data_IF_837486761977
#
_entry.id   IF_837486761977
#
_cell.length_a   1.000
_cell.length_b   1.000
_cell.length_c   1.000
_cell.angle_alpha   90.00
_cell.angle_beta   90.00
_cell.angle_gamma   90.00
#
_symmetry.space_group_name_H-M   'P 1'
#
loop_
_entity.id
_entity.type
_entity.pdbx_description
1 polymer ?
#
# COMPACT_ATOMS: atom_id res chain seq x y z
N UNK A 1 -25.77 43.96 -22.52
CA UNK A 1 -24.52 42.61 -22.77
C UNK A 1 -23.59 42.41 -21.78
N UNK A 2 -23.26 43.84 -20.44
CA UNK A 2 -22.20 42.80 -19.55
C UNK A 2 -23.16 42.54 -18.32
N UNK A 3 -24.07 42.16 -18.36
CA UNK A 3 -24.91 41.30 -17.22
C UNK A 3 -24.98 39.62 -17.57
N UNK A 4 -24.81 39.49 -19.04
CA UNK A 4 -24.88 38.03 -19.31
C UNK A 4 -23.19 37.32 -19.44
N UNK A 5 -22.68 38.29 -19.89
CA UNK A 5 -20.77 37.45 -19.79
C UNK A 5 -20.73 37.44 -18.29
N UNK A 6 -21.23 38.26 -17.16
CA UNK A 6 -20.52 37.69 -15.53
C UNK A 6 -21.74 36.29 -15.63
N UNK A 7 -23.04 36.30 -15.61
CA UNK A 7 -23.16 35.10 -15.22
C UNK A 7 -22.79 34.10 -16.07
N UNK A 8 -22.28 34.09 -17.08
CA UNK A 8 -21.66 32.69 -18.08
C UNK A 8 -20.45 32.27 -17.85
N UNK A 9 -19.91 33.30 -16.96
CA UNK A 9 -18.34 33.28 -16.66
C UNK A 9 -18.70 32.44 -14.86
N UNK A 10 -19.70 32.88 -14.26
CA UNK A 10 -19.43 32.62 -12.86
C UNK A 10 -20.14 30.81 -13.29
N UNK A 11 -21.05 30.60 -13.97
CA UNK A 11 -21.60 29.38 -14.55
C UNK A 11 -20.42 28.56 -14.94
N UNK A 12 -19.64 28.98 -15.83
CA UNK A 12 -18.75 27.86 -16.30
C UNK A 12 -17.97 27.62 -15.05
N UNK A 13 -17.24 28.73 -14.31
CA UNK A 13 -16.15 28.51 -13.03
C UNK A 13 -17.27 27.53 -12.18
N UNK A 14 -17.93 27.83 -11.68
CA UNK A 14 -18.75 26.63 -10.98
C UNK A 14 -19.38 24.69 -11.62
N UNK A 15 -19.43 25.16 -13.23
CA UNK A 15 -19.52 23.84 -13.53
C UNK A 15 -17.90 23.36 -13.36
N UNK A 16 -16.90 23.86 -14.00
CA UNK A 16 -15.53 23.16 -14.26
C UNK A 16 -14.64 23.06 -12.58
N UNK A 17 -15.48 23.65 -11.65
CA UNK A 17 -15.01 23.36 -9.88
C UNK A 17 -15.84 21.68 -9.78
N UNK A 18 -17.06 22.22 -10.08
CA UNK A 18 -17.67 21.06 -9.69
C UNK A 18 -17.93 19.34 -10.78
N UNK A 19 -16.66 19.63 -11.84
CA UNK A 19 -15.94 18.53 -12.91
C UNK A 19 -14.82 18.31 -11.61
N UNK A 20 -14.09 18.92 -11.47
CA UNK A 20 -13.04 18.77 -11.04
C UNK A 20 -13.34 18.07 -9.34
N UNK A 21 -14.15 18.55 -8.27
CA UNK A 21 -14.63 17.68 -7.23
C UNK A 21 -15.00 16.24 -7.57
N UNK A 22 -16.01 16.10 -8.90
CA UNK A 22 -15.89 14.94 -9.01
C UNK A 22 -15.25 13.50 -9.10
N UNK A 23 -13.98 14.46 -10.42
CA UNK A 23 -13.40 14.05 -10.79
C UNK A 23 -12.12 12.81 -9.49
N UNK A 24 -11.74 13.98 -8.67
CA UNK A 24 -10.95 13.52 -7.74
C UNK A 24 -11.60 12.56 -6.57
N UNK A 25 -12.75 12.99 -5.89
CA UNK A 25 -13.41 12.18 -4.88
C UNK A 25 -13.44 10.68 -5.62
N UNK A 26 -13.66 10.48 -6.93
CA UNK A 26 -13.29 9.66 -7.86
C UNK A 26 -12.10 8.64 -7.61
N UNK A 27 -11.17 9.50 -7.50
CA UNK A 27 -9.45 8.84 -7.29
C UNK A 27 -9.61 7.77 -5.96
N UNK A 28 -10.02 8.29 -5.12
CA UNK A 28 -9.74 7.63 -3.62
C UNK A 28 -10.68 6.86 -3.73
N UNK A 29 -11.88 6.44 -4.32
CA UNK A 29 -12.78 5.54 -4.19
C UNK A 29 -12.42 4.33 -4.86
N UNK A 30 -11.74 4.85 -6.04
CA UNK A 30 -11.15 3.72 -7.08
C UNK A 30 -9.73 3.03 -6.75
N UNK A 31 -9.17 3.61 -5.81
CA UNK A 31 -7.93 3.42 -5.15
C UNK A 31 -8.12 2.51 -4.48
N UNK A 32 -9.43 2.90 -3.22
CA UNK A 32 -9.74 1.80 -2.19
C UNK A 32 -10.44 0.41 -2.70
N UNK A 33 -11.30 0.58 -3.76
CA UNK A 33 -12.05 -0.70 -4.27
C UNK A 33 -11.14 -1.37 -5.42
N UNK A 34 -10.07 -0.68 -5.99
CA UNK A 34 -8.92 -1.34 -6.67
C UNK A 34 -8.10 -2.73 -6.21
N UNK A 35 -6.27 -2.21 -7.05
CA UNK A 35 -5.65 -3.07 -6.47
C UNK A 35 -4.32 -1.82 -6.21
N UNK A 36 -3.38 -2.12 -5.30
CA UNK A 36 -2.00 -1.15 -5.39
C UNK A 36 -0.92 -2.02 -6.19
N UNK A 37 0.00 -1.38 -6.69
CA UNK A 37 0.66 -2.23 -7.10
C UNK A 37 2.15 -1.20 -6.44
N UNK A 38 2.76 -1.94 -5.38
CA UNK A 38 3.80 -1.46 -4.67
C UNK A 38 5.27 -1.51 -5.48
N UNK A 39 5.69 -0.60 -6.10
CA UNK A 39 7.39 -0.16 -6.55
C UNK A 39 8.35 -0.49 -5.94
N UNK A 40 8.69 -1.39 -5.39
CA UNK A 40 8.96 -0.71 -4.00
C UNK A 40 10.93 -0.83 -4.91
N UNK A 41 11.43 0.25 -4.22
CA UNK A 41 12.98 0.42 -4.80
C UNK A 41 12.87 1.09 -6.35
N UNK A 42 12.13 1.11 -7.31
CA UNK A 42 11.81 0.95 -8.00
C UNK A 42 12.44 3.01 -8.11
N UNK A 43 13.03 3.83 -8.95
CA UNK A 43 13.24 4.71 -9.48
C UNK A 43 11.76 5.57 -10.01
N UNK A 44 11.83 6.37 -10.06
CA UNK A 44 10.63 6.94 -10.64
C UNK A 44 10.68 7.34 -12.28
N UNK A 45 11.47 7.30 -12.90
CA UNK A 45 12.07 6.79 -14.36
C UNK A 45 11.31 5.73 -14.54
N UNK A 46 12.08 4.47 -14.00
CA UNK A 46 11.95 3.34 -13.94
C UNK A 46 10.12 2.77 -13.93
N UNK A 47 9.61 3.23 -12.63
CA UNK A 47 8.23 3.22 -12.57
C UNK A 47 7.20 3.99 -13.81
N UNK A 48 7.70 5.48 -14.17
CA UNK A 48 7.00 5.81 -15.45
C UNK A 48 7.21 4.70 -16.81
N UNK A 49 8.25 4.49 -17.00
CA UNK A 49 8.48 3.98 -18.32
C UNK A 49 7.69 2.31 -18.12
N UNK A 50 7.38 2.01 -16.92
CA UNK A 50 6.36 0.74 -16.16
C UNK A 50 4.84 0.98 -16.81
N UNK A 51 4.40 2.25 -16.06
CA UNK A 51 3.01 2.81 -16.00
C UNK A 51 2.14 2.06 -17.14
N UNK A 52 2.65 1.81 -18.71
CA UNK A 52 1.74 1.20 -19.33
C UNK A 52 1.24 -0.59 -19.08
N UNK A 53 2.12 -0.95 -18.80
CA UNK A 53 2.13 -2.23 -18.60
C UNK A 53 1.40 -2.52 -17.31
N UNK A 54 1.63 -1.48 -16.11
CA UNK A 54 1.00 -1.20 -14.93
C UNK A 54 -0.75 -1.50 -15.28
N UNK A 55 -0.98 -0.36 -15.82
CA UNK A 55 -2.41 0.00 -16.05
C UNK A 55 -2.76 -1.24 -16.89
N UNK A 56 -2.37 -2.06 -17.91
CA UNK A 56 -2.88 -2.83 -18.53
C UNK A 56 -2.68 -3.81 -17.56
N UNK A 57 -2.23 -4.61 -16.37
CA UNK A 57 -2.66 -5.60 -15.66
C UNK A 57 -3.85 -4.76 -14.84
N UNK A 58 -3.91 -4.03 -14.75
CA UNK A 58 -5.57 -3.83 -14.08
C UNK A 58 -5.10 -3.25 -12.99
N UNK A 59 -4.60 -2.83 -12.24
CA UNK A 59 -3.49 -2.20 -10.91
C UNK A 59 -4.71 -0.59 -11.38
N UNK A 60 -5.29 -0.47 -9.95
CA UNK A 60 -5.70 0.82 -9.49
C UNK A 60 -4.85 2.42 -9.17
N UNK A 61 -4.00 1.76 -8.85
CA UNK A 61 -3.07 2.50 -8.14
C UNK A 61 -1.06 2.24 -7.74
N UNK A 62 -0.04 3.14 -8.10
CA UNK A 62 1.52 2.49 -7.47
C UNK A 62 1.10 3.48 -6.13
N UNK A 63 2.29 2.44 -5.37
CA UNK A 63 2.86 2.78 -4.49
C UNK A 63 4.32 3.31 -4.43
N UNK A 64 5.02 4.18 -4.16
CA UNK A 64 6.12 4.64 -4.40
C UNK A 64 7.08 4.43 -3.19
N UNK A 65 8.61 3.69 -3.17
CA UNK A 65 9.20 3.85 -1.98
C UNK A 65 9.42 5.67 -1.43
N UNK A 66 9.61 5.60 -0.20
CA UNK A 66 9.96 7.40 0.30
C UNK A 66 10.88 8.36 -0.78
N UNK A 67 9.95 9.15 -0.90
CA UNK A 67 10.72 10.36 -1.53
C UNK A 67 11.05 10.94 -1.16
N UNK A 68 11.46 11.29 0.11
CA UNK A 68 12.23 12.32 0.68
C UNK A 68 13.62 12.19 0.38
N UNK A 69 14.31 12.83 1.00
CA UNK A 69 15.56 13.35 0.97
C UNK A 69 16.54 12.02 1.76
N UNK A 70 17.29 11.52 1.41
CA UNK A 70 17.43 10.12 2.62
C UNK A 70 19.04 10.12 2.77
N UNK A 71 19.44 9.27 3.66
CA UNK A 71 20.84 9.10 4.03
C UNK A 71 21.81 8.54 2.43
N UNK A 72 23.08 9.27 2.58
CA UNK A 72 23.91 8.91 1.49
C UNK A 72 24.97 8.33 2.22
N UNK A 73 24.65 7.09 2.06
CA UNK A 73 26.60 6.31 2.96
C UNK A 73 27.82 6.46 2.03
N UNK A 74 28.71 6.25 2.67
CA UNK A 74 30.12 6.62 2.29
C UNK A 74 30.48 5.40 0.80
N UNK A 75 29.78 4.41 0.56
CA UNK A 75 30.15 3.77 -0.20
C UNK A 75 28.86 3.54 -1.52
N UNK A 76 28.28 4.63 -1.45
CA UNK A 76 27.12 4.87 -2.78
C UNK A 76 25.98 4.36 -1.94
N UNK A 77 25.11 3.46 -2.42
CA UNK A 77 24.05 3.16 -1.90
C UNK A 77 22.66 2.01 -2.87
N UNK A 78 23.21 2.04 -3.70
CA UNK A 78 22.78 1.70 -5.04
C UNK A 78 22.33 0.30 -4.63
N UNK A 79 23.36 -0.96 -4.48
CA UNK A 79 23.04 -2.22 -3.86
C UNK A 79 21.97 -2.23 -2.75
N UNK A 80 20.64 -3.24 -3.58
CA UNK A 80 19.60 -3.50 -2.94
C UNK A 80 19.51 -4.18 -1.50
N UNK A 81 20.66 -5.54 -2.04
CA UNK A 81 20.64 -6.02 -0.51
C UNK A 81 22.40 -6.32 -0.76
N UNK A 82 23.41 -5.79 -0.20
CA UNK A 82 24.88 -6.48 -0.65
C UNK A 82 24.92 -8.04 0.22
N UNK A 83 26.65 -8.75 -0.22
CA UNK A 83 26.85 -9.72 0.53
C UNK A 83 26.79 -9.35 1.78
N UNK A 84 26.43 -10.55 2.47
CA UNK A 84 26.48 -10.25 4.33
C UNK A 84 25.65 -9.15 5.02
N UNK A 85 24.71 -9.16 4.28
CA UNK A 85 23.30 -8.34 4.79
C UNK A 85 23.99 -7.30 4.73
N UNK A 86 24.53 -6.34 4.08
CA UNK A 86 25.32 -5.10 3.47
C UNK A 86 24.45 -4.07 3.14
N UNK A 87 23.23 -4.40 2.12
CA UNK A 87 22.42 -4.24 1.83
C UNK A 87 21.76 -2.65 2.11
N UNK A 88 21.73 -1.49 1.13
CA UNK A 88 21.09 -0.33 1.68
C UNK A 88 19.76 0.23 1.14
N UNK A 89 19.02 -0.83 0.86
CA UNK A 89 17.43 -0.35 0.57
C UNK A 89 16.73 0.26 1.62
N UNK A 90 16.88 0.26 2.71
CA UNK A 90 16.42 0.66 4.11
C UNK A 90 17.10 2.36 4.08
N UNK A 91 17.94 2.98 3.57
CA UNK A 91 18.47 3.91 3.43
C UNK A 91 17.64 4.92 3.03
N UNK A 92 16.43 5.03 1.69
CA UNK A 92 14.74 5.55 1.94
C UNK A 92 14.66 5.53 3.10
N UNK A 93 14.75 4.96 4.12
CA UNK A 93 13.72 4.88 5.47
C UNK A 93 14.67 5.65 6.40
N UNK A 94 15.71 6.65 5.92
CA UNK A 94 16.59 7.51 6.67
C UNK A 94 16.34 8.51 6.70
N UNK A 95 15.37 9.89 6.70
CA UNK A 95 15.18 11.18 6.09
C UNK A 95 16.56 11.58 6.86
N UNK A 96 16.75 12.48 6.04
CA UNK A 96 18.16 13.54 6.32
C UNK A 96 16.95 14.59 6.10
N UNK A 97 16.22 15.11 5.56
CA UNK A 97 15.34 16.00 5.07
C UNK A 97 14.29 15.93 4.26
N UNK A 98 13.00 16.55 4.28
CA UNK A 98 11.46 16.50 4.14
C UNK A 98 11.60 17.14 2.53
N UNK A 99 12.18 16.96 1.67
CA UNK A 99 12.25 17.43 -0.01
C UNK A 99 11.85 16.59 -1.35
N UNK A 100 11.48 16.59 -1.87
CA UNK A 100 10.73 15.78 -2.93
C UNK A 100 12.56 14.92 -3.81
N UNK A 101 12.63 14.14 -3.74
CA UNK A 101 13.62 13.72 -5.01
C UNK A 101 14.86 12.98 -3.71
N UNK A 102 15.67 12.26 -4.37
CA UNK A 102 16.98 11.63 -3.73
C UNK A 102 17.87 10.77 -4.38
N UNK A 103 18.97 10.48 -4.38
CA UNK A 103 19.94 10.35 -5.33
C UNK A 103 19.64 8.29 -6.00
N UNK A 104 18.82 8.10 -4.97
CA UNK A 104 18.08 6.82 -5.06
C UNK A 104 17.01 6.38 -6.73
N UNK A 105 15.95 7.67 -5.83
CA UNK A 105 14.94 7.55 -6.70
C UNK A 105 14.78 7.90 -7.99
N UNK A 106 15.08 9.73 -8.30
CA UNK A 106 15.12 10.73 -9.05
C UNK A 106 14.76 11.93 -8.28
N UNK A 107 14.82 12.57 -9.27
CA UNK A 107 14.83 14.22 -8.86
C UNK A 107 13.60 14.55 -8.45
N UNK A 108 12.95 15.82 -8.32
CA UNK A 108 11.33 16.11 -8.02
C UNK A 108 10.98 16.02 -9.23
N UNK A 109 11.65 16.76 -10.48
CA UNK A 109 10.99 16.48 -12.15
C UNK A 109 11.09 15.43 -12.17
N UNK A 110 11.77 14.22 -11.93
CA UNK A 110 11.46 12.74 -12.53
C UNK A 110 10.13 12.20 -11.76
N UNK A 111 9.72 12.72 -10.76
CA UNK A 111 8.36 12.54 -9.52
C UNK A 111 6.94 13.28 -10.20
N UNK A 112 7.57 14.34 -10.87
CA UNK A 112 6.16 15.28 -11.88
C UNK A 112 6.13 14.36 -13.17
N UNK A 113 7.34 14.16 -13.41
CA UNK A 113 7.10 13.47 -14.98
C UNK A 113 6.16 11.65 -14.80
N UNK A 114 6.45 11.34 -13.64
CA UNK A 114 5.79 10.00 -13.26
C UNK A 114 4.24 10.11 -13.08
N UNK A 115 4.04 11.33 -12.38
CA UNK A 115 2.86 11.30 -11.58
C UNK A 115 1.61 11.82 -12.74
N UNK A 116 2.08 12.85 -13.62
CA UNK A 116 1.49 12.89 -15.25
C UNK A 116 1.50 11.65 -15.89
N UNK A 117 2.47 10.80 -15.93
CA UNK A 117 1.88 9.66 -16.94
C UNK A 117 1.26 8.71 -15.96
N UNK A 118 1.02 8.82 -15.01
CA UNK A 118 0.09 7.42 -14.04
C UNK A 118 -1.02 8.41 -14.44
N UNK A 119 -1.26 9.83 -14.27
CA UNK A 119 -2.68 10.48 -14.67
C UNK A 119 -3.29 9.70 -16.02
N UNK A 120 -2.54 10.25 -17.02
CA UNK A 120 -2.87 9.92 -18.26
C UNK A 120 -3.39 8.21 -18.50
N UNK A 121 -2.86 7.25 -17.84
CA UNK A 121 -3.42 5.77 -18.14
C UNK A 121 -4.03 5.80 -16.58
N UNK A 122 -4.80 6.63 -15.84
CA UNK A 122 -5.75 6.47 -14.79
C UNK A 122 -5.47 6.00 -13.72
N UNK A 123 -3.92 5.75 -13.57
CA UNK A 123 -3.20 5.22 -12.46
C UNK A 123 -3.67 6.59 -10.86
N UNK A 124 -3.56 5.96 -9.90
CA UNK A 124 -3.48 7.02 -8.45
C UNK A 124 -1.74 6.67 -8.06
N UNK A 125 -1.47 7.43 -7.60
CA UNK A 125 0.25 7.46 -6.95
C UNK A 125 -0.05 7.58 -5.57
N UNK A 126 0.94 6.63 -4.77
CA UNK A 126 0.67 6.51 -3.14
C UNK A 126 1.77 7.03 -3.10
N UNK A 127 2.81 7.76 -2.31
CA UNK A 127 4.14 8.44 -1.38
C UNK A 127 3.96 7.31 -0.19
N UNK A 128 5.04 7.07 0.04
CA UNK A 128 5.29 6.26 1.32
C UNK A 128 5.69 7.48 2.24
N UNK A 129 5.15 7.78 2.89
CA UNK A 129 6.43 9.07 3.83
C UNK A 129 6.51 8.83 4.87
N UNK A 130 7.74 9.43 5.75
CA UNK A 130 8.31 8.79 7.15
C UNK A 130 8.62 10.36 8.20
N UNK A 131 6.92 10.42 8.26
CA UNK A 131 7.17 11.62 9.57
C UNK A 131 8.05 11.32 10.93
N UNK A 132 8.00 9.82 11.63
CA UNK A 132 7.94 9.33 12.84
C UNK A 132 9.52 9.66 13.35
N UNK A 133 10.44 9.63 12.23
CA UNK A 133 11.78 9.06 12.31
C UNK A 133 13.19 9.81 11.67
N UNK A 134 14.12 10.02 11.66
CA UNK A 134 15.37 10.22 11.03
C UNK A 134 15.98 9.03 11.19
N UNK A 135 17.54 9.52 9.92
CA UNK A 135 18.61 8.44 10.32
C UNK A 135 19.23 9.14 11.41
N UNK A 136 20.03 7.80 11.63
CA UNK A 136 20.81 7.39 13.12
C UNK A 136 22.00 8.60 13.00
N UNK A 137 22.60 8.65 11.84
CA UNK A 137 23.59 9.55 11.51
C UNK A 137 23.15 10.99 12.02
N UNK A 138 22.72 11.87 12.93
CA UNK A 138 22.48 13.01 12.94
C UNK A 138 22.65 14.31 12.07
N UNK A 139 24.21 14.24 12.28
CA UNK A 139 25.29 14.91 11.89
C UNK A 139 24.82 15.07 10.14
N UNK A 140 24.43 13.93 9.88
CA UNK A 140 23.83 13.82 7.97
C UNK A 140 22.35 14.50 7.72
N UNK A 141 21.93 15.04 8.97
CA UNK A 141 20.55 15.95 8.79
C UNK A 141 20.72 17.48 8.03
N UNK A 142 20.06 17.85 7.47
CA UNK A 142 20.47 19.02 6.87
C UNK A 142 19.59 20.11 7.89
N UNK A 143 21.09 21.16 7.66
CA UNK A 143 21.13 22.31 8.70
C UNK A 143 19.79 23.30 8.68
N UNK A 144 19.31 23.54 7.58
CA UNK A 144 18.21 24.27 7.02
C UNK A 144 16.80 23.90 7.90
N UNK A 145 17.01 22.22 7.75
CA UNK A 145 16.14 21.51 8.50
C UNK A 145 15.96 21.68 10.20
N UNK A 146 17.24 21.29 10.18
CA UNK A 146 17.57 21.64 11.98
C UNK A 146 16.88 22.66 12.32
N UNK A 147 17.22 24.18 12.01
CA UNK A 147 16.67 25.34 11.93
C UNK A 147 15.41 25.87 12.11
N UNK A 148 15.28 25.55 11.19
CA UNK A 148 13.33 25.48 10.58
C UNK A 148 12.43 24.56 11.51
N UNK A 149 12.81 23.78 12.06
CA UNK A 149 12.65 23.01 13.58
C UNK A 149 12.67 23.68 15.11
N UNK A 150 13.65 24.24 14.51
CA UNK A 150 13.84 25.07 16.00
C UNK A 150 14.55 24.14 17.17
N UNK A 151 15.82 23.52 16.19
CA UNK A 151 17.14 22.71 16.56
C UNK A 151 17.18 21.23 17.18
N UNK A 152 17.99 20.38 17.42
CA UNK A 152 17.67 18.94 17.32
C UNK A 152 17.11 18.88 18.81
N UNK A 153 17.26 19.31 19.91
CA UNK A 153 16.15 19.28 21.12
C UNK A 153 14.76 19.29 21.17
N UNK A 154 14.16 19.72 20.08
CA UNK A 154 12.93 20.21 19.63
C UNK A 154 12.69 19.07 18.64
N UNK A 155 13.53 19.17 17.86
CA UNK A 155 13.15 17.97 16.75
C UNK A 155 13.02 16.47 17.31
N UNK A 156 13.31 15.83 18.07
CA UNK A 156 12.98 14.59 18.91
C UNK A 156 11.90 15.14 20.30
N UNK A 157 11.36 13.24 20.69
CA UNK A 157 10.82 13.68 21.82
C UNK A 157 11.91 13.76 22.99
N UNK A 158 11.52 13.25 24.03
CA UNK A 158 12.81 13.53 25.58
C UNK A 158 12.81 12.31 25.84
N UNK A 159 11.84 11.14 25.31
CA UNK A 159 12.03 9.66 25.65
C UNK A 159 13.42 9.11 24.42
N UNK A 160 13.49 9.99 23.35
CA UNK A 160 14.61 9.52 22.55
C UNK A 160 16.07 8.92 22.85
N UNK A 161 16.12 9.13 24.11
CA UNK A 161 17.52 8.28 24.60
C UNK A 161 18.07 7.08 24.89
N UNK A 162 16.71 6.19 24.25
CA UNK A 162 16.74 4.49 24.60
C UNK A 162 15.59 4.26 23.69
N UNK A 163 15.46 2.69 23.28
CA UNK A 163 15.12 2.02 22.29
C UNK A 163 13.15 1.66 23.16
N UNK A 164 12.18 1.30 22.16
CA UNK A 164 11.01 0.94 22.75
C UNK A 164 11.86 -0.34 23.53
N UNK A 165 11.42 -0.65 24.72
CA UNK A 165 11.06 -1.68 25.21
C UNK A 165 9.76 -2.64 25.38
N UNK A 166 8.70 -1.82 25.40
CA UNK A 166 7.42 -2.40 25.99
C UNK A 166 6.20 -1.79 24.57
N UNK A 167 6.43 -2.17 23.86
CA UNK A 167 5.27 -2.43 23.22
C UNK A 167 3.90 -1.97 23.38
N UNK A 168 3.64 -2.72 24.55
CA UNK A 168 2.23 -2.63 25.11
C UNK A 168 1.89 -1.11 25.80
N UNK A 169 2.95 -0.39 26.74
CA UNK A 169 2.82 1.31 26.74
C UNK A 169 3.29 2.57 25.79
N UNK A 170 2.05 3.40 25.58
CA UNK A 170 1.57 3.67 24.44
C UNK A 170 2.95 4.97 24.61
N UNK A 171 3.27 5.62 25.87
CA UNK A 171 4.36 6.67 25.60
C UNK A 171 5.32 6.37 25.17
N UNK A 172 5.58 5.06 25.56
CA UNK A 172 7.20 4.59 25.22
C UNK A 172 7.18 4.05 23.76
N UNK A 173 5.75 3.43 23.35
CA UNK A 173 5.14 3.46 21.37
C UNK A 173 5.93 4.52 21.24
N UNK A 174 5.51 5.57 21.34
CA UNK A 174 4.84 7.41 20.85
C UNK A 174 6.24 7.87 21.08
N UNK A 175 6.97 7.53 21.85
CA UNK A 175 8.04 9.01 22.03
C UNK A 175 9.67 8.15 21.97
N UNK A 176 9.83 7.06 22.19
CA UNK A 176 11.40 6.24 22.02
C UNK A 176 11.56 5.60 20.57
N UNK A 177 12.77 5.57 20.59
CA UNK A 177 13.32 4.67 19.44
C UNK A 177 12.82 3.58 18.44
N UNK A 178 12.46 3.70 17.59
CA UNK A 178 12.24 2.12 17.10
C UNK A 178 13.04 1.74 16.02
N UNK A 179 13.59 0.66 16.97
CA UNK A 179 14.66 0.14 16.19
C UNK A 179 15.86 0.92 16.27
N UNK A 180 16.23 1.96 17.01
CA UNK A 180 17.43 2.70 16.77
C UNK A 180 17.43 3.95 16.24
N UNK A 181 16.13 3.99 15.24
CA UNK A 181 16.19 5.48 14.38
C UNK A 181 15.64 6.63 15.45
N UNK A 182 15.85 7.83 15.41
CA UNK A 182 15.35 8.79 16.39
C UNK A 182 14.20 9.44 15.89
N UNK A 183 13.50 9.07 17.31
CA UNK A 183 11.84 9.64 17.20
C UNK A 183 11.70 10.69 17.12
N UNK A 184 11.05 11.48 15.99
CA UNK A 184 10.61 13.03 15.87
C UNK A 184 9.56 13.02 16.69
N UNK A 185 9.51 14.09 17.21
CA UNK A 185 8.44 15.38 18.29
C UNK A 185 7.20 15.44 16.92
N UNK A 186 6.72 14.38 16.18
CA UNK A 186 5.57 14.78 15.46
C UNK A 186 4.72 15.71 16.27
N UNK A 187 4.49 16.50 17.19
CA UNK A 187 3.43 17.12 17.89
C UNK A 187 4.67 18.54 18.16
N UNK A 188 5.77 18.84 17.79
CA UNK A 188 6.10 19.85 17.51
C UNK A 188 5.54 20.44 16.48
N UNK A 189 5.05 21.92 16.56
CA UNK A 189 4.28 22.95 15.57
C UNK A 189 5.22 23.19 14.46
N UNK A 190 6.79 23.75 14.78
CA UNK A 190 7.66 23.44 13.81
C UNK A 190 8.01 23.05 12.81
N UNK A 191 7.44 21.58 13.19
CA UNK A 191 8.04 20.02 12.43
C UNK A 191 6.70 19.99 11.73
N UNK A 192 5.62 20.25 12.30
CA UNK A 192 4.23 19.52 11.29
C UNK A 192 3.98 20.78 10.50
N UNK A 193 4.84 21.99 10.63
CA UNK A 193 4.87 23.29 9.43
C UNK A 193 5.44 22.58 8.21
N UNK A 194 6.56 22.43 8.74
CA UNK A 194 7.77 21.84 7.50
C UNK A 194 7.40 21.27 7.38
N UNK A 195 6.63 20.28 8.06
CA UNK A 195 6.00 18.73 7.47
C UNK A 195 4.64 18.91 6.13
N UNK A 196 3.98 19.49 6.53
CA UNK A 196 3.13 19.72 5.64
C UNK A 196 3.27 20.48 4.70
N UNK A 197 4.42 21.31 4.19
CA UNK A 197 4.74 22.32 2.73
C UNK A 197 5.54 20.99 2.18
N UNK A 198 5.72 19.70 2.99
CA UNK A 198 6.40 18.51 2.39
C UNK A 198 5.10 17.59 1.18
N UNK A 199 4.39 17.16 2.15
CA UNK A 199 3.40 16.19 1.99
C UNK A 199 2.64 17.47 0.49
N UNK A 200 2.20 18.78 0.98
CA UNK A 200 1.33 19.53 -0.16
C UNK A 200 2.31 19.59 -1.49
N UNK A 201 3.40 19.93 -1.23
CA UNK A 201 3.90 19.48 -2.54
C UNK A 201 4.12 18.59 -3.17
N UNK A 202 4.20 17.41 -2.87
CA UNK A 202 3.98 15.82 -3.66
C UNK A 202 2.04 15.95 -3.91
N UNK A 203 1.50 16.77 -3.58
CA UNK A 203 0.09 16.55 -4.05
C UNK A 203 -0.17 18.06 -4.84
N UNK A 204 0.61 18.46 -4.90
CA UNK A 204 1.13 19.96 -6.04
C UNK A 204 1.70 18.86 -7.61
N UNK A 205 2.73 18.14 -6.79
CA UNK A 205 3.40 17.49 -7.79
C UNK A 205 2.46 16.27 -8.84
N UNK A 206 0.96 15.78 -8.01
CA UNK A 206 0.69 14.67 -8.56
C UNK A 206 0.12 13.42 -7.86
N UNK A 207 0.62 13.19 -6.13
CA UNK A 207 0.22 12.90 -5.44
C UNK A 207 -1.08 12.21 -5.14
N UNK A 208 -1.40 10.93 -5.17
CA UNK A 208 -3.18 11.16 -5.08
C UNK A 208 -3.23 10.08 -3.78
N UNK A 209 -2.16 10.52 -3.09
CA UNK A 209 -2.25 9.61 -1.76
C UNK A 209 -1.23 8.91 -1.07
N UNK A 210 -0.99 8.58 0.49
CA UNK A 210 0.03 8.28 1.39
C UNK A 210 -0.38 7.05 1.97
N UNK A 211 0.96 6.36 2.34
CA UNK A 211 1.52 5.82 2.96
C UNK A 211 2.50 5.91 4.40
N UNK A 212 1.87 6.51 5.53
CA UNK A 212 2.21 6.70 6.65
C UNK A 212 3.07 5.18 7.31
N UNK A 213 4.22 5.37 6.93
CA UNK A 213 5.16 4.28 7.61
C UNK A 213 5.16 4.44 9.25
N UNK A 214 5.47 3.65 9.88
CA UNK A 214 5.11 3.50 11.39
C UNK A 214 4.23 4.10 12.32
N UNK A 215 2.96 4.30 11.45
CA UNK A 215 1.91 5.26 12.11
C UNK A 215 1.83 4.39 13.56
N UNK A 216 1.85 3.44 14.15
CA UNK A 216 1.72 3.00 15.46
C UNK A 216 2.62 3.87 16.33
N UNK A 217 3.46 4.47 15.87
CA UNK A 217 4.62 5.22 16.82
C UNK A 217 4.19 6.39 16.99
N UNK A 218 3.48 7.14 16.18
CA UNK A 218 2.37 8.37 16.22
C UNK A 218 1.34 8.76 16.93
N UNK A 219 1.62 9.37 18.11
CA UNK A 219 0.27 9.80 18.94
C UNK A 219 -0.63 9.46 18.81
N UNK A 220 -2.13 9.23 19.12
CA UNK A 220 -3.32 9.74 19.03
C UNK A 220 -3.62 10.63 19.93
N UNK A 221 -4.78 11.85 19.42
CA UNK A 221 -5.36 12.49 20.19
C UNK A 221 -5.23 12.21 21.84
N UNK A 222 -5.40 11.16 22.19
CA UNK A 222 -5.88 10.60 23.56
C UNK A 222 -4.28 9.80 24.50
N UNK A 223 -3.28 9.40 23.55
CA UNK A 223 -1.90 9.23 23.85
C UNK A 223 -1.64 9.92 24.84
N UNK A 224 -0.97 9.35 25.77
CA UNK A 224 0.15 9.96 27.22
C UNK A 224 0.92 11.68 25.99
N UNK A 225 0.90 12.75 26.53
CA UNK A 225 1.99 13.40 25.99
C UNK A 225 2.85 13.33 26.54
N UNK A 226 4.51 13.72 24.91
CA UNK A 226 5.66 13.75 25.41
C UNK A 226 5.58 15.14 26.60
N UNK A 227 6.50 15.98 27.94
CA UNK A 227 6.58 16.90 28.51
C UNK A 227 6.75 18.32 27.29
N UNK A 228 7.43 18.30 26.26
CA UNK A 228 7.66 19.53 25.29
C UNK A 228 6.46 19.65 24.81
N UNK A 229 5.55 18.55 24.15
CA UNK A 229 4.32 18.48 22.89
C UNK A 229 3.48 18.96 23.31
N UNK A 230 2.93 19.81 22.77
CA UNK A 230 1.68 20.88 23.08
C UNK A 230 -0.17 19.70 23.10
N UNK A 231 -0.04 18.62 22.05
CA UNK A 231 -1.19 18.30 21.95
C UNK A 231 -0.50 17.08 20.95
N UNK A 232 -1.19 16.07 20.97
CA UNK A 232 -1.00 14.92 20.34
C UNK A 232 -2.01 15.07 18.76
N UNK A 233 -1.74 16.19 18.00
CA UNK A 233 -2.83 16.21 16.52
C UNK A 233 -1.98 16.22 15.28
N UNK A 234 -0.94 15.74 15.45
CA UNK A 234 -0.42 14.84 14.29
C UNK A 234 -1.79 14.37 13.11
N UNK A 235 -2.09 13.30 13.69
CA UNK A 235 -2.90 12.85 12.30
C UNK A 235 -4.52 14.01 12.32
N UNK A 236 -4.92 14.46 13.41
CA UNK A 236 -6.02 15.65 13.03
C UNK A 236 -5.51 16.33 11.97
N UNK A 237 -4.24 17.09 11.80
CA UNK A 237 -3.83 17.86 10.64
C UNK A 237 -3.22 17.39 10.05
N UNK A 238 -2.41 15.83 9.62
CA UNK A 238 -2.70 15.06 8.18
C UNK A 238 -3.54 14.94 7.62
N UNK A 239 -4.50 14.43 8.56
CA UNK A 239 -6.06 13.74 7.82
C UNK A 239 -6.64 14.81 7.25
N UNK A 240 -6.12 16.01 7.03
CA UNK A 240 -7.21 17.77 7.17
C UNK A 240 -8.14 18.09 7.62
N UNK A 241 -8.25 17.78 9.02
CA UNK A 241 -9.13 18.09 9.77
C UNK A 241 -8.66 19.06 10.56
N UNK A 242 -7.74 19.53 11.16
CA UNK A 242 -7.10 20.67 11.48
C UNK A 242 -5.66 21.67 10.67
N UNK A 243 -5.84 22.98 10.94
CA UNK A 243 -4.71 23.70 10.05
C UNK A 243 -3.89 23.81 10.67
N UNK A 244 -2.66 23.83 10.55
CA UNK A 244 -1.45 24.20 10.90
C UNK A 244 -0.30 25.84 10.33
N UNK A 245 -0.80 26.45 11.29
CA UNK A 245 -0.33 27.89 10.74
C UNK A 245 -1.36 28.67 10.11
N UNK A 246 -2.35 28.49 10.25
CA UNK A 246 -3.22 28.14 8.70
C UNK A 246 -3.29 27.78 7.62
N UNK A 247 -2.16 26.84 7.17
CA UNK A 247 -2.33 25.33 6.60
C UNK A 247 -3.11 24.68 6.25
N UNK A 248 -3.86 24.43 5.43
CA UNK A 248 -4.35 22.63 5.74
C UNK A 248 -3.93 21.65 4.82
N UNK A 249 -3.79 20.61 4.90
CA UNK A 249 -3.39 19.22 3.91
C UNK A 249 -4.60 19.23 2.41
N UNK A 250 -4.13 20.01 1.60
CA UNK A 250 -4.76 19.75 0.32
C UNK A 250 -5.27 18.73 -0.12
N UNK A 251 -6.58 19.07 -0.72
CA UNK A 251 -7.30 17.82 -1.51
C UNK A 251 -7.80 16.77 -0.56
N UNK A 252 -7.30 17.19 0.66
CA UNK A 252 -7.95 16.02 2.05
C UNK A 252 -8.74 14.89 1.58
N UNK A 253 -10.00 15.35 1.44
CA UNK A 253 -11.26 14.44 0.73
C UNK A 253 -10.86 13.23 -0.07
N UNK A 254 -9.96 13.70 -0.97
CA UNK A 254 -9.83 13.30 -2.59
C UNK A 254 -8.35 11.93 -2.43
N UNK A 255 -7.90 12.45 -0.71
CA UNK A 255 -6.46 11.66 -0.60
C UNK A 255 -7.03 10.17 -0.66
N UNK A 256 -6.34 9.25 -1.03
CA UNK A 256 -6.09 7.56 -0.28
C UNK A 256 -4.77 7.27 0.87
N UNK A 257 -4.96 7.73 1.98
CA UNK A 257 -4.21 7.94 3.18
C UNK A 257 -4.47 6.40 3.86
N UNK A 258 -3.02 5.97 4.29
CA UNK A 258 -3.53 4.77 5.32
C UNK A 258 -2.01 5.05 6.30
N UNK A 259 -2.08 3.97 6.85
CA UNK A 259 -1.09 3.83 7.89
C UNK A 259 -0.60 2.48 8.49
N UNK A 260 0.65 2.48 8.31
CA UNK A 260 1.57 1.29 9.06
C UNK A 260 1.00 1.38 10.25
N UNK A 261 0.03 0.41 10.99
CA UNK A 261 -0.27 0.00 12.04
C UNK A 261 0.04 -1.44 12.35
N UNK A 262 1.18 -1.93 12.52
CA UNK A 262 1.52 -3.40 12.75
C UNK A 262 1.19 -4.32 14.13
N UNK A 263 -0.08 -4.86 13.82
CA UNK A 263 -0.66 -5.83 15.03
C UNK A 263 0.22 -6.16 16.35
N UNK A 264 -0.24 -5.84 16.98
CA UNK A 264 0.01 -6.66 18.71
C UNK A 264 0.82 -5.88 19.82
N UNK A 265 0.94 -5.80 20.73
CA UNK A 265 1.29 -4.89 21.87
C UNK A 265 -0.24 -4.06 21.93
N UNK A 266 -0.26 -3.05 22.60
CA UNK A 266 -1.17 -1.83 22.44
C UNK A 266 -1.26 -0.65 21.19
N UNK A 267 -1.43 -1.40 19.85
CA UNK A 267 -1.15 -1.00 18.69
C UNK A 267 -2.72 -0.18 18.31
N UNK A 268 -3.60 -0.04 19.14
CA UNK A 268 -4.66 0.64 19.37
C UNK A 268 -5.20 0.65 17.98
N UNK A 269 -5.55 -0.37 16.79
CA UNK A 269 -5.77 -0.84 15.34
C UNK A 269 -7.01 0.31 15.17
N UNK A 270 -8.05 -0.32 15.94
CA UNK A 270 -9.45 0.60 16.03
C UNK A 270 -9.45 1.97 15.76
N UNK A 271 -8.90 2.58 16.78
CA UNK A 271 -8.75 3.99 16.79
C UNK A 271 -7.90 4.84 15.69
N UNK A 272 -6.66 3.95 15.30
CA UNK A 272 -6.32 4.70 13.58
C UNK A 272 -7.13 4.06 12.38
N UNK A 273 -7.90 3.18 12.99
CA UNK A 273 -8.72 2.49 11.73
C UNK A 273 -10.36 3.56 11.51
N UNK A 274 -10.52 4.17 12.92
CA UNK A 274 -11.40 5.19 12.60
C UNK A 274 -10.90 6.29 11.99
N UNK A 275 -9.70 6.43 11.70
CA UNK A 275 -9.23 7.94 11.29
C UNK A 275 -8.79 7.40 10.13
N UNK A 276 -7.85 6.54 9.58
CA UNK A 276 -8.05 6.08 7.91
C UNK A 276 -7.51 4.56 7.93
N UNK A 277 -7.44 3.87 6.52
CA UNK A 277 -7.42 2.73 6.85
C UNK A 277 -5.95 2.02 7.26
N UNK A 278 -5.96 0.68 8.00
CA UNK A 278 -4.68 0.50 8.47
C UNK A 278 -4.08 -0.64 8.14
N UNK A 279 -2.86 -1.06 8.05
CA UNK A 279 -2.18 -2.27 8.03
C UNK A 279 -3.26 -4.18 8.54
N UNK A 280 -3.63 -4.76 7.97
CA UNK A 280 -3.57 -5.98 8.40
C UNK A 280 -2.64 -7.31 8.17
N UNK A 281 -1.80 -6.85 8.98
CA UNK A 281 -0.71 -7.92 9.16
C UNK A 281 -0.72 -9.10 9.65
N UNK A 282 -1.58 -9.40 10.60
CA UNK A 282 -2.11 -10.83 11.29
C UNK A 282 -2.77 -11.68 10.55
N UNK A 283 -3.84 -11.16 9.35
CA UNK A 283 -3.75 -11.57 8.41
C UNK A 283 -3.33 -11.68 7.07
N UNK A 284 -2.04 -11.26 7.16
CA UNK A 284 -1.40 -11.83 6.32
C UNK A 284 -0.28 -12.73 6.71
N UNK A 285 -0.45 -12.74 7.83
CA UNK A 285 0.48 -13.76 8.50
C UNK A 285 -0.11 -15.35 8.40
N UNK A 286 -1.63 -15.32 8.68
CA UNK A 286 -2.44 -16.18 8.30
C UNK A 286 -2.72 -16.88 6.84
N UNK A 287 -2.05 -15.74 5.89
CA UNK A 287 -2.65 -15.99 4.79
C UNK A 287 -1.23 -17.02 3.63
N UNK A 288 0.37 -16.03 4.39
CA UNK A 288 1.13 -16.50 4.13
C UNK A 288 1.11 -18.60 4.34
N UNK A 289 0.57 -18.67 5.75
CA UNK A 289 0.43 -19.67 6.62
C UNK A 289 -0.23 -20.58 5.72
N UNK A 290 -1.76 -20.04 5.29
CA UNK A 290 -2.71 -20.94 4.41
C UNK A 290 -1.99 -21.37 3.14
N UNK A 291 -0.96 -20.44 1.82
CA UNK A 291 -0.98 -20.69 0.52
C UNK A 291 0.10 -21.41 0.94
N UNK A 292 1.45 -21.59 2.12
CA UNK A 292 2.31 -22.38 2.17
C UNK A 292 2.02 -23.77 2.67
N UNK A 293 0.91 -24.14 2.82
CA UNK A 293 0.54 -25.49 3.87
C UNK A 293 -0.56 -26.09 3.17
N UNK A 294 -1.08 -25.54 1.41
CA UNK A 294 -2.15 -25.79 0.94
C UNK A 294 -3.19 -25.53 1.37
N UNK A 295 -3.79 -24.91 2.56
CA UNK A 295 -5.31 -24.94 3.28
C UNK A 295 -5.79 -23.52 2.92
N UNK A 296 -6.58 -23.49 2.06
CA UNK A 296 -7.53 -22.39 1.58
C UNK A 296 -8.38 -22.64 2.65
N UNK A 297 -8.78 -22.61 3.81
CA UNK A 297 -9.92 -22.69 4.65
C UNK A 297 -10.91 -21.83 4.83
N UNK A 298 -12.20 -21.59 4.35
CA UNK A 298 -12.58 -20.53 5.05
C UNK A 298 -12.51 -20.67 6.46
N UNK A 299 -12.73 -21.05 7.21
CA UNK A 299 -12.51 -20.67 8.63
C UNK A 299 -11.35 -19.98 8.93
N UNK A 300 -10.45 -20.15 8.41
CA UNK A 300 -8.94 -19.76 8.42
C UNK A 300 -8.94 -18.27 7.70
N UNK A 301 -10.22 -17.99 6.36
CA UNK A 301 -9.84 -16.54 5.94
C UNK A 301 -10.88 -15.77 5.81
N UNK A 302 -11.93 -16.15 6.30
CA UNK A 302 -13.07 -15.38 6.28
C UNK A 302 -13.09 -14.35 7.34
N UNK A 303 -12.68 -14.21 8.33
CA UNK A 303 -12.10 -13.44 9.34
C UNK A 303 -10.94 -12.52 8.89
N UNK A 304 -11.43 -11.06 8.84
CA UNK A 304 -9.88 -10.39 9.15
C UNK A 304 -8.75 -10.37 9.66
N UNK A 305 -9.41 -10.67 10.84
CA UNK A 305 -8.17 -10.82 12.00
C UNK A 305 -8.08 -9.47 12.08
N UNK A 306 -8.76 -8.34 12.54
CA UNK A 306 -8.62 -6.87 12.53
C UNK A 306 -9.48 -6.45 12.92
N UNK A 307 -9.65 -5.46 14.23
CA UNK A 307 -10.71 -4.59 14.75
C UNK A 307 -11.23 -3.73 13.92
N UNK A 308 -10.63 -3.16 12.90
CA UNK A 308 -11.45 -2.31 11.96
C UNK A 308 -12.08 -2.77 10.78
N UNK A 309 -12.92 -2.56 10.77
CA UNK A 309 -13.89 -2.45 9.69
C UNK A 309 -13.27 -3.23 8.61
N UNK A 310 -14.11 -4.05 7.81
CA UNK A 310 -12.71 -4.53 6.31
C UNK A 310 -12.86 -3.55 5.34
N UNK A 311 -13.27 -2.54 5.29
CA UNK A 311 -13.05 -1.44 3.75
C UNK A 311 -12.01 -0.16 4.80
N UNK A 312 -11.51 -0.34 5.97
CA UNK A 312 -10.77 0.54 6.76
C UNK A 312 -9.35 -0.33 6.68
N UNK A 313 -9.21 -1.39 5.94
CA UNK A 313 -7.93 -2.05 5.92
C UNK A 313 -7.12 -2.23 4.59
N UNK A 314 -5.67 -2.28 4.86
CA UNK A 314 -5.06 -2.65 3.59
C UNK A 314 -4.35 -4.21 3.88
N UNK A 315 -4.38 -4.81 2.84
CA UNK A 315 -4.16 -5.78 3.25
C UNK A 315 -2.83 -6.23 1.92
N UNK A 316 -2.06 -7.61 2.56
CA UNK A 316 -0.82 -8.20 1.18
C UNK A 316 -0.79 -9.39 1.85
N UNK A 317 -0.45 -10.23 1.16
CA UNK A 317 0.11 -11.50 1.12
C UNK A 317 1.92 -11.34 1.57
N UNK A 318 2.58 -10.39 0.88
CA UNK A 318 3.76 -9.94 1.82
C UNK A 318 4.09 -8.59 1.39
N UNK A 319 5.13 -7.86 2.34
CA UNK A 319 5.72 -6.38 2.38
C UNK A 319 6.93 -6.56 2.39
N UNK A 320 7.77 -5.27 1.76
CA UNK A 320 9.42 -5.43 2.16
C UNK A 320 9.81 -5.88 3.49
N UNK A 321 9.19 -5.82 4.15
CA UNK A 321 9.53 -5.83 5.95
C UNK A 321 9.54 -7.60 6.03
N UNK A 322 8.16 -8.26 5.12
CA UNK A 322 8.21 -9.80 5.51
C UNK A 322 9.00 -10.39 4.85
N UNK A 323 9.57 -9.24 3.41
CA UNK A 323 10.20 -10.15 2.37
C UNK A 323 12.02 -10.02 2.45
N UNK A 324 12.16 -8.61 3.03
CA UNK A 324 13.40 -8.26 3.04
C UNK A 324 14.14 -7.95 4.53
N UNK A 325 13.03 -7.61 5.20
CA UNK A 325 13.99 -7.25 6.91
C UNK A 325 13.59 -8.65 7.47
N UNK A 326 12.56 -9.39 7.54
CA UNK A 326 12.04 -10.44 8.12
C UNK A 326 12.43 -12.06 7.50
N UNK A 327 12.01 -11.60 6.63
CA UNK A 327 12.48 -13.29 5.58
C UNK A 327 11.46 -13.90 5.46
N UNK A 328 10.34 -13.56 6.38
CA UNK A 328 9.00 -14.63 6.16
C UNK A 328 8.43 -15.28 5.22
N UNK A 329 8.42 -14.39 4.14
CA UNK A 329 7.49 -14.51 3.11
C UNK A 329 8.66 -14.73 1.84
N UNK A 330 9.74 -14.71 2.00
CA UNK A 330 10.80 -15.02 1.16
C UNK A 330 11.24 -16.24 0.30
N UNK A 331 10.73 -17.16 0.90
CA UNK A 331 10.69 -18.93 0.77
C UNK A 331 9.20 -18.92 0.03
N UNK A 332 8.77 -18.18 -0.25
CA UNK A 332 7.21 -18.73 -0.79
C UNK A 332 7.62 -18.52 -2.25
N UNK A 333 7.13 -19.45 -2.97
CA UNK A 333 7.24 -19.42 -4.59
C UNK A 333 6.45 -18.70 -5.16
N UNK A 334 6.55 -17.88 -6.84
CA UNK A 334 5.55 -17.11 -7.06
C UNK A 334 4.11 -18.11 -7.38
N UNK A 335 3.92 -18.97 -7.19
CA UNK A 335 2.52 -19.75 -7.33
C UNK A 335 1.73 -19.85 -5.75
N UNK A 336 2.43 -19.31 -5.01
CA UNK A 336 2.00 -19.52 -3.97
C UNK A 336 1.32 -17.82 -3.70
N UNK A 337 2.35 -16.90 -4.02
CA UNK A 337 2.03 -15.80 -3.51
C UNK A 337 0.86 -15.45 -4.92
N UNK A 338 0.86 -15.47 -6.06
CA UNK A 338 -0.08 -15.69 -7.17
C UNK A 338 -1.21 -16.13 -6.17
N UNK A 339 -1.67 -17.50 -5.63
CA UNK A 339 -2.70 -17.85 -4.73
C UNK A 339 -2.94 -16.88 -3.92
N UNK A 340 -2.57 -16.08 -3.09
CA UNK A 340 -2.04 -15.23 -1.77
C UNK A 340 -3.03 -13.88 -2.31
N UNK A 341 -2.67 -13.67 -3.71
CA UNK A 341 -2.74 -12.17 -3.90
C UNK A 341 -4.29 -12.35 -4.37
N UNK A 342 -4.77 -13.93 -4.97
CA UNK A 342 -6.02 -13.81 -5.74
C UNK A 342 -6.91 -14.39 -4.33
N UNK A 343 -6.76 -14.47 -2.98
CA UNK A 343 -7.51 -14.75 -1.96
C UNK A 343 -7.38 -13.17 -1.74
N UNK A 344 -6.96 -11.98 -1.54
CA UNK A 344 -7.71 -10.85 -0.81
C UNK A 344 -7.22 -9.57 -2.12
N UNK A 345 -7.14 -9.83 -3.34
CA UNK A 345 -7.89 -9.27 -4.18
C UNK A 345 -9.42 -9.47 -5.04
N UNK A 346 -9.41 -11.15 -4.78
CA UNK A 346 -11.19 -11.09 -5.33
C UNK A 346 -12.30 -11.19 -4.22
N UNK A 347 -11.84 -10.67 -2.70
CA UNK A 347 -13.03 -10.50 -1.69
C UNK A 347 -13.22 -9.10 -1.73
N UNK A 348 -14.67 -9.00 -1.24
CA UNK A 348 -15.00 -7.65 -1.53
C UNK A 348 -14.57 -6.44 -0.02
N UNK A 349 -13.88 -7.30 0.79
CA UNK A 349 -13.02 -6.17 1.92
C UNK A 349 -11.50 -5.86 1.74
N UNK A 350 -11.33 -5.15 2.49
CA UNK A 350 -9.71 -4.80 2.27
C UNK A 350 -9.03 -4.03 1.15
N UNK A 351 -7.97 -2.96 0.82
CA UNK A 351 -7.81 -2.67 -0.28
C UNK A 351 -6.24 -3.70 -0.44
N UNK A 352 -6.33 -4.47 -1.28
CA UNK A 352 -5.02 -5.32 -1.58
C UNK A 352 -3.55 -4.43 -2.16
N UNK A 353 -2.60 -4.64 -1.60
CA UNK A 353 -0.91 -4.08 -1.96
C UNK A 353 -0.44 -5.09 -2.73
N UNK A 354 0.44 -5.50 -3.79
CA UNK A 354 0.97 -5.93 -4.26
C UNK A 354 2.31 -5.54 -4.40
N UNK A 355 2.98 -6.55 -3.63
CA UNK A 355 4.60 -6.44 -3.29
C UNK A 355 5.45 -6.74 -4.78
N UNK A 356 5.65 -5.52 -5.56
CA UNK A 356 6.88 -6.17 -6.50
C UNK A 356 7.95 -6.24 -6.14
N UNK A 357 8.47 -8.10 -6.24
CA UNK A 357 9.47 -8.66 -5.73
C UNK A 357 11.23 -8.34 -6.66
N UNK A 358 12.18 -8.34 -6.00
CA UNK A 358 13.21 -7.66 -7.09
C UNK A 358 13.68 -8.96 -8.20
N UNK A 359 13.97 -8.65 -9.00
CA UNK A 359 14.31 -9.76 -9.96
C UNK A 359 15.11 -11.00 -9.60
N UNK A 360 14.87 -11.86 -10.04
CA UNK A 360 16.06 -13.21 -9.41
C UNK A 360 15.00 -13.83 -9.56
N UNK A 361 15.78 -15.15 -9.59
CA UNK A 361 14.49 -16.70 -9.27
C UNK A 361 13.69 -17.06 -7.98
N UNK A 362 12.60 -17.45 -8.29
CA UNK A 362 11.68 -17.37 -7.02
C UNK A 362 12.07 -17.75 -5.93
N UNK A 363 11.64 -18.33 -5.36
CA UNK A 363 11.62 -18.46 -3.36
C UNK A 363 13.05 -19.01 -3.08
N UNK A 364 13.95 -18.86 -4.01
CA UNK A 364 15.53 -19.21 -4.09
C UNK A 364 16.73 -18.05 -3.26
N UNK A 365 16.09 -17.10 -4.35
CA UNK A 365 17.20 -15.71 -4.80
C UNK A 365 16.60 -14.75 -3.36
N UNK A 366 17.34 -14.74 -2.84
CA UNK A 366 17.13 -13.03 -1.61
C UNK A 366 18.01 -12.46 -1.39
N UNK A 367 18.51 -11.64 -1.80
CA UNK A 367 17.56 -10.12 -2.01
C UNK A 367 16.93 -10.10 -3.63
N UNK A 368 17.89 -10.76 -4.34
CA UNK A 368 17.91 -10.88 -6.05
C UNK A 368 18.84 -10.45 -6.61
N UNK A 369 18.90 -10.31 -7.52
CA UNK A 369 19.88 -9.55 -8.74
C UNK A 369 19.75 -8.49 -9.13
N UNK A 370 18.56 -7.43 -8.87
CA UNK A 370 18.50 -5.93 -9.28
C UNK A 370 18.97 -5.25 -8.18
N UNK A 371 19.27 -4.14 -8.80
CA UNK A 371 19.69 -2.50 -7.90
C UNK A 371 18.73 -1.72 -7.22
N UNK A 372 18.65 -1.25 -6.25
CA UNK A 372 17.72 0.50 -6.41
C UNK A 372 17.71 0.82 -7.74
N UNK A 373 16.49 1.36 -7.83
CA UNK A 373 15.98 1.74 -9.57
C UNK A 373 15.72 0.72 -9.90
N UNK A 374 16.04 -0.14 -9.98
CA UNK A 374 15.94 -1.40 -11.46
C UNK A 374 13.88 -1.89 -10.84
N UNK A 375 13.36 -1.94 -11.83
CA UNK A 375 11.94 -2.95 -11.98
C UNK A 375 12.14 -4.49 -11.23
N UNK A 376 11.68 -4.63 -10.71
CA UNK A 376 10.90 -5.62 -10.33
C UNK A 376 10.89 -6.90 -10.84
N UNK A 377 10.15 -7.72 -10.55
CA UNK A 377 9.93 -9.34 -11.46
C UNK A 377 9.01 -9.09 -12.43
N UNK A 378 8.68 -10.14 -12.90
CA UNK A 378 7.39 -10.19 -13.69
C UNK A 378 6.17 -10.03 -13.51
N UNK A 379 5.79 -10.48 -11.87
CA UNK A 379 4.92 -11.06 -11.70
C UNK A 379 3.54 -10.42 -11.51
N UNK A 380 3.81 -9.07 -11.27
CA UNK A 380 2.62 -7.90 -11.51
C UNK A 380 1.65 -7.99 -12.77
N UNK A 381 2.65 -8.55 -14.10
CA UNK A 381 1.93 -8.51 -14.95
C UNK A 381 1.55 -10.01 -15.56
N UNK A 382 1.77 -10.90 -14.48
CA UNK A 382 1.54 -12.28 -14.77
C UNK A 382 -0.10 -12.79 -15.23
N UNK A 383 -0.60 -13.16 -16.15
CA UNK A 383 -2.36 -13.35 -16.47
C UNK A 383 -2.85 -13.13 -15.41
N UNK A 384 -2.43 -14.79 -14.11
CA UNK A 384 -3.44 -14.90 -13.07
C UNK A 384 -3.60 -13.40 -12.02
N UNK A 385 -2.10 -12.40 -12.29
CA UNK A 385 -2.61 -11.40 -11.25
C UNK A 385 -3.53 -10.63 -12.25
N UNK A 386 -2.94 -10.13 -13.71
CA UNK A 386 -4.01 -9.19 -14.14
C UNK A 386 -5.59 -9.76 -14.42
N UNK A 387 -5.87 -10.94 -14.36
CA UNK A 387 -7.48 -11.19 -14.44
C UNK A 387 -8.35 -10.90 -13.13
N UNK A 388 -7.00 -11.51 -11.60
CA UNK A 388 -8.22 -11.03 -10.93
C UNK A 388 -7.95 -9.62 -10.37
N UNK A 389 -6.67 -8.73 -10.84
CA UNK A 389 -6.93 -7.04 -10.76
C UNK A 389 -8.07 -6.63 -11.25
N UNK A 390 -8.67 -6.90 -12.83
CA UNK A 390 -9.76 -6.80 -13.60
C UNK A 390 -11.00 -7.36 -13.08
N UNK A 391 -11.03 -8.61 -12.45
CA UNK A 391 -12.03 -9.21 -11.84
C UNK A 391 -12.47 -7.84 -10.56
N UNK A 392 -11.66 -7.85 -9.96
CA UNK A 392 -11.93 -6.95 -8.54
C UNK A 392 -12.82 -5.60 -8.79
N UNK A 393 -11.90 -4.96 -9.89
CA UNK A 393 -12.40 -3.72 -10.28
C UNK A 393 -14.05 -4.18 -10.75
N UNK A 394 -14.34 -5.08 -11.89
CA UNK A 394 -15.51 -5.32 -11.97
C UNK A 394 -16.60 -5.62 -11.21
N UNK A 395 -16.07 -6.56 -10.18
CA UNK A 395 -17.01 -6.73 -9.57
C UNK A 395 -17.44 -5.64 -8.12
N UNK A 396 -17.01 -4.50 -8.23
CA UNK A 396 -17.08 -3.63 -7.07
C UNK A 396 -18.14 -3.52 -6.83
N UNK A 397 -18.59 -3.32 -5.25
CA UNK A 397 -20.11 -3.31 -4.55
C UNK A 397 -20.76 -4.48 -4.13
N UNK A 398 -20.36 -6.19 -4.69
CA UNK A 398 -20.97 -6.72 -5.00
C UNK A 398 -20.63 -7.66 -3.73
N UNK A 399 -21.63 -8.83 -2.96
CA UNK A 399 -21.71 -9.10 -2.18
C UNK A 399 -20.55 -10.06 -2.29
N UNK A 400 -19.38 -11.00 -1.04
CA UNK A 400 -19.17 -11.95 -1.41
C UNK A 400 -19.64 -13.42 -1.03
N UNK A 401 -19.81 -14.30 -1.36
CA UNK A 401 -19.57 -16.20 -0.81
C UNK A 401 -18.33 -16.74 -0.77
N UNK A 402 -18.04 -17.22 -0.15
CA UNK A 402 -16.63 -18.39 0.61
C UNK A 402 -17.15 -19.56 0.11
N UNK A 403 -16.21 -20.68 -0.69
CA UNK A 403 -16.67 -21.91 -0.78
C UNK A 403 -15.44 -22.62 -1.19
N UNK A 404 -15.50 -23.71 0.10
CA UNK A 404 -14.78 -24.80 0.00
C UNK A 404 -15.08 -26.04 -0.60
N UNK A 405 -14.94 -26.42 -2.16
CA UNK A 405 -15.47 -27.31 -2.63
C UNK A 405 -14.76 -28.99 -2.12
N UNK A 406 -15.54 -29.78 -0.90
CA UNK A 406 -14.85 -31.02 -0.43
C UNK A 406 -13.21 -31.21 -0.48
N UNK A 407 -12.66 -30.03 -0.77
CA UNK A 407 -10.90 -29.53 -0.52
C UNK A 407 -10.40 -28.38 -0.04
N UNK A 408 -9.90 -28.47 1.26
CA UNK A 408 -9.38 -27.31 1.90
C UNK A 408 -8.39 -26.75 0.75
N UNK A 409 -7.82 -27.27 0.22
CA UNK A 409 -6.84 -26.70 -0.96
C UNK A 409 -7.37 -26.09 -2.13
N UNK A 410 -8.50 -25.52 -2.38
CA UNK A 410 -9.30 -25.09 -3.47
C UNK A 410 -9.97 -24.00 -2.46
N UNK A 411 -10.14 -22.86 -3.00
CA UNK A 411 -11.10 -21.80 -2.22
C UNK A 411 -11.44 -20.96 -3.56
N UNK A 412 -13.36 -21.16 -3.62
CA UNK A 412 -13.54 -20.30 -4.84
C UNK A 412 -14.22 -19.12 -3.89
N UNK A 413 -13.97 -17.92 -4.56
CA UNK A 413 -14.91 -16.35 -4.16
C UNK A 413 -15.49 -15.90 -5.38
N UNK A 414 -16.68 -16.25 -4.88
CA UNK A 414 -18.16 -15.64 -5.09
C UNK A 414 -18.25 -14.28 -5.29
N UNK A 415 -18.37 -13.04 -6.73
CA UNK A 415 -19.03 -11.70 -6.55
C UNK A 415 -20.31 -11.97 -6.66
N UNK A 416 -21.55 -11.59 -5.69
CA UNK A 416 -22.88 -12.05 -5.95
C UNK A 416 -22.63 -13.03 -6.98
N UNK A 417 -23.46 -13.12 -7.98
CA UNK A 417 -23.69 -13.74 -8.97
C UNK A 417 -23.70 -14.05 -10.50
N UNK A 418 -22.27 -12.56 -10.35
CA UNK A 418 -21.74 -12.34 -11.81
C UNK A 418 -20.35 -12.77 -12.04
N UNK A 419 -19.45 -13.10 -10.85
CA UNK A 419 -18.29 -13.66 -11.27
C UNK A 419 -17.98 -14.27 -10.17
N UNK A 420 -16.91 -14.92 -10.36
CA UNK A 420 -15.81 -15.92 -9.41
C UNK A 420 -14.14 -15.48 -9.84
N UNK A 421 -13.60 -16.31 -8.62
CA UNK A 421 -12.32 -16.37 -8.64
C UNK A 421 -11.82 -17.96 -8.25
N UNK A 422 -11.42 -18.97 -8.68
CA UNK A 422 -11.42 -20.34 -8.17
C UNK A 422 -9.57 -20.59 -7.97
N UNK A 423 -9.31 -20.56 -6.70
CA UNK A 423 -8.24 -20.60 -6.81
C UNK A 423 -7.56 -22.74 -6.20
N UNK A 424 -7.10 -22.80 -7.00
CA UNK A 424 -6.41 -24.05 -6.64
C UNK A 424 -4.70 -24.36 -5.95
N UNK A 425 -4.49 -24.48 -4.74
CA UNK A 425 -3.36 -24.26 -4.05
C UNK A 425 -2.90 -25.73 -3.92
N UNK A 426 -3.83 -26.78 -4.19
CA UNK A 426 -2.72 -28.37 -4.00
C UNK A 426 -1.65 -28.83 -5.48
N UNK A 427 -1.10 -29.42 -4.38
CA UNK A 427 0.52 -29.23 -5.56
C UNK A 427 0.75 -30.50 -6.27
N UNK A 428 -0.60 -31.05 -6.74
CA UNK A 428 -0.95 -32.02 -7.78
C UNK A 428 -2.02 -32.23 -8.27
N UNK A 429 -2.23 -32.54 -9.33
CA UNK A 429 -3.84 -33.32 -10.32
C UNK A 429 -4.56 -31.78 -10.44
N UNK A 430 -5.98 -32.20 -10.66
CA UNK A 430 -6.74 -31.07 -11.20
C UNK A 430 -8.10 -31.37 -10.69
N UNK A 431 -8.53 -30.14 -9.98
CA UNK A 431 -9.56 -30.36 -8.62
C UNK A 431 -10.71 -29.99 -9.93
N UNK A 432 -11.98 -30.87 -10.09
CA UNK A 432 -13.30 -30.54 -11.17
C UNK A 432 -14.61 -30.50 -9.47
N UNK A 433 -15.12 -29.33 -10.13
CA UNK A 433 -16.02 -28.76 -9.29
C UNK A 433 -17.21 -27.91 -10.11
N UNK A 434 -18.37 -27.91 -9.29
CA UNK A 434 -19.62 -27.01 -9.94
C UNK A 434 -19.99 -26.18 -8.87
N UNK A 435 -20.39 -25.39 -9.47
CA UNK A 435 -20.78 -24.07 -8.25
C UNK A 435 -22.23 -22.95 -8.84
N UNK A 436 -23.16 -22.21 -8.05
CA UNK A 436 -23.99 -21.61 -8.71
C UNK A 436 -22.97 -20.06 -9.65
N UNK A 437 -23.79 -19.56 -10.66
CA UNK A 437 -23.34 -18.73 -11.27
C UNK A 437 -24.14 -18.23 -12.07
N UNK A 438 -24.85 -17.26 -11.92
CA UNK A 438 -25.74 -16.68 -13.09
C UNK A 438 -25.65 -15.87 -14.04
N UNK A 439 -24.73 -16.90 -15.28
CA UNK A 439 -24.32 -16.82 -16.02
C UNK A 439 -25.10 -17.61 -17.38
N UNK A 440 -25.17 -17.12 -18.89
CA UNK A 440 -25.90 -18.03 -19.87
C UNK A 440 -25.47 -18.99 -19.92
N UNK A 441 -26.13 -20.05 -20.34
CA UNK A 441 -26.04 -21.45 -20.83
C UNK A 441 -24.91 -21.44 -21.80
N UNK A 442 -23.41 -22.08 -22.54
CA UNK A 442 -22.27 -22.03 -23.06
C UNK A 442 -21.28 -22.82 -22.64
N UNK A 443 -20.49 -22.69 -23.36
CA UNK A 443 -18.88 -23.56 -23.07
C UNK A 443 -18.16 -21.94 -23.22
N UNK A 444 -16.96 -21.39 -22.22
CA UNK A 444 -16.55 -20.60 -21.58
C UNK A 444 -15.06 -20.76 -21.87
N UNK A 445 -13.90 -20.39 -21.60
CA UNK A 445 -12.50 -20.09 -21.46
C UNK A 445 -12.56 -18.72 -20.31
N UNK A 446 -11.80 -19.26 -18.86
CA UNK A 446 -11.37 -18.59 -18.15
C UNK A 446 -10.29 -17.01 -18.55
N UNK A 447 -10.35 -16.00 -17.73
CA UNK A 447 -9.63 -14.86 -18.00
C UNK A 447 -8.39 -14.73 -17.68
N UNK A 448 -8.16 -15.90 -16.95
CA UNK A 448 -6.38 -16.07 -16.64
C UNK A 448 -5.55 -17.21 -17.03
N UNK A 449 -6.24 -18.26 -16.96
CA UNK A 449 -5.33 -19.47 -18.19
C UNK A 449 -5.61 -20.02 -19.08
N UNK A 450 -7.07 -19.56 -19.75
CA UNK A 450 -7.88 -20.15 -20.89
C UNK A 450 -8.43 -21.49 -20.45
N UNK A 451 -8.78 -21.77 -19.35
CA UNK A 451 -9.22 -23.34 -18.61
C UNK A 451 -10.88 -23.68 -19.53
N UNK A 452 -11.24 -23.83 -19.97
CA UNK A 452 -12.55 -24.55 -20.53
C UNK A 452 -13.36 -24.58 -19.35
N UNK A 453 -14.75 -24.41 -19.40
CA UNK A 453 -15.92 -24.56 -18.35
C UNK A 453 -17.02 -24.43 -18.81
N UNK A 454 -18.29 -25.05 -18.39
CA UNK A 454 -19.71 -25.18 -19.27
C UNK A 454 -20.26 -24.50 -17.90
N UNK A 455 -21.35 -23.90 -18.81
CA UNK A 455 -22.81 -23.39 -17.76
C UNK A 455 -23.87 -23.85 -18.67
N UNK A 456 -24.71 -24.55 -17.35
CA UNK A 456 -25.35 -25.40 -17.87
C UNK A 456 -26.90 -24.73 -16.57
N UNK A 457 -27.91 -24.36 -16.94
CA UNK A 457 -29.15 -23.86 -16.04
C UNK A 457 -28.28 -23.21 -15.16
N UNK A 458 -27.57 -22.21 -14.94
CA UNK A 458 -26.80 -21.70 -14.03
C UNK A 458 -25.91 -22.23 -12.97
N UNK A 459 -25.62 -23.28 -13.68
CA UNK A 459 -24.21 -24.13 -12.78
C UNK A 459 -23.37 -24.24 -13.89
N UNK A 460 -22.17 -23.70 -12.94
CA UNK A 460 -21.29 -24.08 -13.42
C UNK A 460 -20.15 -25.23 -13.08
N UNK A 461 -19.63 -25.59 -14.41
CA UNK A 461 -18.39 -26.81 -14.20
C UNK A 461 -17.32 -26.21 -14.65
N UNK A 462 -16.13 -26.53 -13.71
CA UNK A 462 -14.89 -26.42 -14.24
C UNK A 462 -13.74 -27.39 -13.45
N UNK A 463 -13.11 -27.77 -14.31
CA UNK A 463 -11.15 -28.41 -13.80
C UNK A 463 -10.02 -27.80 -13.96
N UNK A 464 -10.16 -26.83 -12.83
CA UNK A 464 -8.65 -26.19 -12.32
C UNK A 464 -7.70 -27.17 -12.36
N UNK A 465 -6.73 -27.26 -12.90
CA UNK A 465 -4.76 -27.65 -12.31
C UNK A 465 -4.71 -27.19 -11.38
N UNK A 466 -3.97 -27.78 -10.35
CA UNK A 466 -2.86 -27.52 -9.24
C UNK A 466 -2.68 -26.42 -10.11
N UNK A 467 -1.95 -25.58 -8.13
CA UNK A 467 -1.41 -24.59 -8.61
C UNK A 467 -1.89 -23.60 -9.70
N UNK A 468 -3.17 -23.53 -10.28
CA UNK A 468 -3.56 -22.85 -11.11
C UNK A 468 -4.75 -21.91 -10.56
N UNK A 469 -5.32 -20.45 -10.95
CA UNK A 469 -6.21 -19.85 -10.93
C UNK A 469 -7.13 -19.42 -11.70
N UNK A 470 -8.66 -19.62 -11.96
CA UNK A 470 -9.83 -19.27 -13.19
C UNK A 470 -10.24 -18.26 -12.65
N UNK A 471 -10.45 -17.11 -13.86
CA UNK A 471 -11.21 -16.06 -13.37
C UNK A 471 -12.34 -16.01 -14.28
N UNK A 472 -13.54 -15.90 -13.66
CA UNK A 472 -14.81 -16.19 -14.56
C UNK A 472 -15.45 -15.15 -14.54
N UNK A 473 -15.99 -14.33 -15.11
CA UNK A 473 -17.20 -12.90 -14.96
C UNK A 473 -17.75 -12.67 -16.90
#
# INVERSE_FOLDING_TARGET
>A
MKNIIKRSCLSAILILLSITTNLNAQSRQKIQNGTILQCWCWSFKTIEENIPAIAQAGFAAIQTSPANTCLVGDNGGMELLGSKGTGKWYYHYQPTDWKIGNYQLGTRDDFISMCKKAQEYGLGVIVDVLPNHTTPRTKKISAEFIEAVGGLDKLYHKNNDHGIKDYSNREECTTAKMGGLPDVNTENPLFQAYYMKYVNDLIECGADGFRYDTAKHIGLPDDPKDEYSPENDFWPIFTGKKAINGIMLKNAEDLFIYGEVLQGGNAREDAYGAMFPVTASNYGGILRSAVKNNKLSIKLLSNWRHPAAPKNIVTWIESHDTYANQGESAKLTHAQLRAGWAVIAARNGGTPLFFSRPQGPEATQFPGVSKIGDVGNSEFKHPEVAAVNKFRTAMSGLDETLINPNDMGVLIIKRGDKGAVIINANQKGKTKMTFELNLPNGVYKDKANQIKYTVKNGIVSISVPCKKIAVIY
#
